data_IF_768461166021
#
_entry.id   IF_768461166021
#
_cell.length_a   1.000
_cell.length_b   1.000
_cell.length_c   1.000
_cell.angle_alpha   90.00
_cell.angle_beta   90.00
_cell.angle_gamma   90.00
#
_symmetry.space_group_name_H-M   'P 1'
#
loop_
_entity.id
_entity.type
_entity.pdbx_description
1 polymer ?
#
# COMPACT_ATOMS: atom_id res chain seq x y z
N UNK A 1 15.17 16.40 11.80
CA UNK A 1 13.74 17.14 12.50
C UNK A 1 12.57 18.22 11.85
N UNK A 2 12.69 18.06 10.48
CA UNK A 2 11.94 19.35 9.70
C UNK A 2 10.87 18.55 9.11
N UNK A 3 10.79 17.02 8.78
CA UNK A 3 10.04 16.24 7.92
C UNK A 3 9.01 15.98 9.11
N UNK A 4 8.58 15.78 10.11
CA UNK A 4 7.52 15.80 11.03
C UNK A 4 6.66 17.16 11.33
N UNK A 5 7.76 17.93 11.23
CA UNK A 5 6.66 19.41 10.99
C UNK A 5 5.79 19.60 10.05
N UNK A 6 6.57 19.38 8.93
CA UNK A 6 5.53 19.81 7.87
C UNK A 6 4.53 18.48 7.24
N UNK A 7 4.93 17.23 7.89
CA UNK A 7 3.35 16.19 8.08
C UNK A 7 2.25 16.71 8.97
N UNK A 8 3.07 17.29 10.36
CA UNK A 8 1.75 17.65 11.37
C UNK A 8 1.31 18.93 10.86
N UNK A 9 2.00 20.03 9.80
CA UNK A 9 1.04 21.46 9.33
C UNK A 9 0.40 20.48 8.30
N UNK A 10 0.48 19.55 7.44
CA UNK A 10 -0.27 19.27 6.61
C UNK A 10 -1.49 18.36 6.74
N UNK A 11 -1.49 17.44 8.43
CA UNK A 11 -2.41 16.89 8.64
C UNK A 11 -3.40 18.09 9.15
N UNK A 12 -2.91 19.06 9.80
CA UNK A 12 -3.26 20.06 10.60
C UNK A 12 -4.58 20.99 9.78
N UNK A 13 -3.73 20.96 8.51
CA UNK A 13 -4.87 22.26 7.28
C UNK A 13 -6.05 21.64 6.62
N UNK A 14 -5.85 20.64 6.82
CA UNK A 14 -7.41 19.83 6.62
C UNK A 14 -7.78 19.92 7.59
N UNK A 15 -9.19 20.38 6.93
CA UNK A 15 -10.34 20.35 8.44
C UNK A 15 -11.37 18.67 7.81
N UNK A 16 -10.52 17.50 8.35
CA UNK A 16 -10.99 16.36 7.83
C UNK A 16 -10.83 15.57 9.56
N UNK A 17 -11.90 14.93 9.63
CA UNK A 17 -12.39 14.10 11.43
C UNK A 17 -10.82 13.43 10.99
N UNK A 18 -10.89 13.31 12.41
CA UNK A 18 -9.67 12.23 12.98
C UNK A 18 -9.66 10.82 12.46
N UNK A 19 -11.03 10.61 12.14
CA UNK A 19 -11.20 9.30 11.28
C UNK A 19 -11.17 9.21 10.12
N UNK A 20 -11.30 10.19 9.23
CA UNK A 20 -10.69 10.07 7.71
C UNK A 20 -9.24 10.17 7.45
N UNK A 21 -8.90 10.91 8.05
CA UNK A 21 -6.94 11.13 8.64
C UNK A 21 -7.03 9.43 9.10
N UNK A 22 -6.99 9.08 10.29
CA UNK A 22 -6.81 7.49 10.21
C UNK A 22 -6.93 6.75 8.67
N UNK A 23 -8.35 6.34 8.02
CA UNK A 23 -8.84 6.08 7.40
C UNK A 23 -7.61 6.27 5.66
N UNK A 24 -7.52 7.35 5.39
CA UNK A 24 -6.82 7.78 4.42
C UNK A 24 -5.29 7.46 4.53
N UNK A 25 -4.71 7.22 5.97
CA UNK A 25 -3.91 6.82 5.86
C UNK A 25 -3.98 5.35 5.31
N UNK A 26 -4.45 4.64 6.27
CA UNK A 26 -4.64 2.94 6.06
C UNK A 26 -4.76 2.75 4.75
N UNK A 27 -5.20 3.67 4.10
CA UNK A 27 -5.90 3.18 2.25
C UNK A 27 -4.37 3.66 2.04
N UNK A 28 -3.64 4.75 2.37
CA UNK A 28 -2.39 4.53 1.43
C UNK A 28 -1.22 3.24 1.39
N UNK A 29 -1.53 3.18 2.97
CA UNK A 29 -0.67 2.56 3.47
C UNK A 29 -0.76 0.73 2.95
N UNK A 30 -2.38 0.48 2.84
CA UNK A 30 -3.04 -0.64 1.81
C UNK A 30 -2.28 -0.73 0.50
N UNK A 31 -2.36 0.68 -0.32
CA UNK A 31 -1.48 0.21 -1.60
C UNK A 31 -0.11 0.72 -1.60
N UNK A 32 0.50 0.57 -0.59
CA UNK A 32 2.04 0.86 -0.36
C UNK A 32 2.29 -0.98 -0.32
N UNK A 33 1.55 -1.63 0.02
CA UNK A 33 1.48 -3.12 0.44
C UNK A 33 1.28 -3.63 -0.92
N UNK A 34 0.33 -3.59 -2.16
CA UNK A 34 -0.53 -3.54 -2.81
C UNK A 34 0.62 -4.71 -4.06
N UNK A 35 -0.03 -5.73 -4.36
CA UNK A 35 0.56 -6.83 -5.60
C UNK A 35 0.59 -5.47 -6.46
N UNK A 36 0.15 -4.58 -7.01
CA UNK A 36 0.09 -3.87 -8.01
C UNK A 36 1.00 -2.94 -8.60
N UNK A 37 2.36 -2.82 -8.63
CA UNK A 37 3.13 -1.93 -8.76
C UNK A 37 2.81 -0.91 -9.80
N UNK A 38 3.14 0.68 -9.62
CA UNK A 38 2.20 1.39 -10.42
C UNK A 38 1.33 1.65 -10.36
N UNK A 39 -0.01 0.77 -10.39
CA UNK A 39 -1.38 0.78 -10.39
C UNK A 39 -1.79 1.21 -9.06
N UNK A 40 -0.95 1.24 -8.24
CA UNK A 40 -1.26 1.96 -6.91
C UNK A 40 -1.47 3.77 -6.72
N UNK A 41 -0.67 4.46 -7.63
CA UNK A 41 -0.95 5.50 -7.62
C UNK A 41 -2.85 6.01 -8.50
N UNK A 42 -2.89 5.29 -9.17
CA UNK A 42 -4.47 5.20 -10.42
C UNK A 42 -5.51 4.74 -8.87
N UNK A 43 -5.23 3.49 -8.36
CA UNK A 43 -5.96 3.55 -7.24
C UNK A 43 -5.97 4.60 -6.26
N UNK A 44 -4.81 5.17 -5.76
CA UNK A 44 -5.16 6.41 -5.01
C UNK A 44 -5.42 7.47 -5.41
N UNK A 45 -5.86 7.80 -6.67
CA UNK A 45 -6.74 8.77 -6.87
C UNK A 45 -7.80 8.71 -7.18
N UNK A 46 -8.61 7.00 -7.25
CA UNK A 46 -10.04 6.34 -7.76
C UNK A 46 -10.64 6.71 -6.00
N UNK A 47 -9.66 5.79 -5.02
CA UNK A 47 -10.43 5.52 -3.59
C UNK A 47 -10.49 6.65 -3.12
N UNK A 48 -9.39 7.71 -3.18
CA UNK A 48 -9.56 9.01 -2.76
C UNK A 48 -10.58 9.98 -3.05
N UNK A 49 -11.16 9.98 -4.23
CA UNK A 49 -11.77 10.44 -4.51
C UNK A 49 -13.54 9.59 -4.04
N UNK A 50 -14.17 8.89 -4.12
CA UNK A 50 -14.91 7.60 -4.07
C UNK A 50 -15.26 7.86 -2.48
N UNK A 51 -13.92 7.27 -1.98
CA UNK A 51 -14.05 7.37 -0.05
C UNK A 51 -14.10 9.03 0.65
N UNK A 52 -14.00 9.93 -0.08
CA UNK A 52 -13.71 11.58 0.45
C UNK A 52 -12.44 11.43 1.11
N UNK A 53 -11.25 10.61 1.00
CA UNK A 53 -10.26 10.76 1.42
C UNK A 53 -9.30 12.26 1.69
N UNK A 54 -8.18 12.31 2.24
CA UNK A 54 -7.61 13.22 2.33
C UNK A 54 -6.34 12.87 1.70
N UNK A 55 -6.13 13.50 0.26
CA UNK A 55 -5.30 13.04 -0.72
C UNK A 55 -4.11 13.09 -0.57
N UNK A 56 -2.93 13.91 0.95
CA UNK A 56 -2.26 14.39 0.99
C UNK A 56 -1.61 12.64 1.92
N UNK A 57 -2.62 12.78 3.04
CA UNK A 57 -2.20 11.70 3.91
C UNK A 57 -2.12 10.38 3.27
N UNK A 58 -3.06 9.70 2.47
CA UNK A 58 -3.04 8.62 1.02
C UNK A 58 -1.93 8.54 0.69
N UNK A 59 -1.31 9.62 -0.20
CA UNK A 59 0.04 10.18 -0.09
C UNK A 59 1.33 9.44 0.78
N UNK A 60 1.05 9.96 1.83
CA UNK A 60 2.38 10.16 2.73
C UNK A 60 1.75 8.78 3.27
N UNK A 61 0.80 7.76 3.22
CA UNK A 61 0.85 6.10 3.22
C UNK A 61 1.34 5.55 2.09
N UNK A 62 1.15 6.33 1.00
CA UNK A 62 1.87 5.38 0.30
C UNK A 62 3.45 5.37 0.01
N UNK A 63 4.07 6.44 0.16
CA UNK A 63 5.80 6.98 0.65
C UNK A 63 6.12 5.69 1.28
N UNK A 64 5.53 4.82 2.48
CA UNK A 64 5.97 3.97 2.97
C UNK A 64 6.69 2.71 2.10
N UNK A 65 6.23 2.69 0.87
CA UNK A 65 6.84 2.23 -0.28
C UNK A 65 7.86 3.41 -0.97
N UNK A 66 8.94 3.07 -0.58
CA UNK A 66 9.93 3.53 -1.05
C UNK A 66 11.78 3.21 -1.43
N UNK A 67 12.61 3.17 -2.11
CA UNK A 67 13.13 2.15 -2.22
C UNK A 67 14.01 0.90 -0.85
N UNK A 68 14.21 2.33 -0.11
CA UNK A 68 14.54 1.10 1.09
C UNK A 68 13.64 0.19 1.55
N UNK A 69 12.21 0.48 1.30
CA UNK A 69 11.56 -0.53 1.78
C UNK A 69 10.32 -1.12 0.93
N UNK A 70 10.92 -1.32 -0.09
CA UNK A 70 10.24 -1.57 -1.67
C UNK A 70 10.99 -2.91 -1.63
N UNK A 71 12.21 -3.70 -1.30
CA UNK A 71 13.06 -5.45 -1.43
C UNK A 71 11.89 -5.63 -0.40
N UNK A 72 12.14 -5.25 0.99
CA UNK A 72 11.61 -5.66 2.13
C UNK A 72 10.06 -6.19 1.98
N UNK A 73 9.43 -5.03 1.49
CA UNK A 73 8.11 -5.37 1.50
C UNK A 73 7.54 -6.23 -0.14
N UNK A 74 8.66 -6.51 -0.74
CA UNK A 74 8.04 -7.52 -1.77
C UNK A 74 8.45 -8.81 -1.29
N UNK A 75 9.71 -8.70 -0.75
CA UNK A 75 10.30 -10.01 -0.04
C UNK A 75 9.38 -10.82 1.12
N UNK A 76 8.66 -10.47 1.66
CA UNK A 76 7.88 -10.40 3.09
C UNK A 76 6.30 -11.12 2.66
N UNK A 77 5.69 -10.49 1.21
CA UNK A 77 4.67 -10.66 0.11
C UNK A 77 4.91 -12.51 -0.02
N UNK A 78 6.17 -12.35 -0.61
CA UNK A 78 6.47 -13.65 -1.55
C UNK A 78 6.79 -14.91 -0.35
N UNK A 79 7.31 -14.47 1.18
CA UNK A 79 7.31 -15.39 1.95
C UNK A 79 5.50 -15.85 2.65
N UNK A 80 4.61 -14.68 3.04
CA UNK A 80 3.64 -14.23 3.71
C UNK A 80 2.62 -15.14 2.41
N UNK A 81 3.13 -15.27 1.38
CA UNK A 81 2.13 -16.01 0.29
C UNK A 81 2.49 -17.63 0.79
N UNK A 82 4.20 -17.89 0.55
CA UNK A 82 4.76 -19.17 0.35
C UNK A 82 3.79 -20.22 1.58
N UNK A 83 4.28 -19.52 2.76
CA UNK A 83 3.78 -19.64 3.91
C UNK A 83 2.13 -19.83 4.00
N UNK A 84 1.36 -19.37 3.70
CA UNK A 84 -0.36 -19.28 3.53
C UNK A 84 -0.68 -20.69 2.64
N UNK A 85 0.08 -20.83 1.21
CA UNK A 85 -0.42 -21.64 0.37
C UNK A 85 0.65 -23.32 0.80
N UNK A 86 1.39 -23.21 1.63
CA UNK A 86 2.17 -24.18 2.49
C UNK A 86 3.29 -24.56 1.17
N UNK A 87 3.70 -24.32 0.64
CA UNK A 87 4.90 -24.05 -0.57
C UNK A 87 6.16 -23.72 0.27
N UNK A 88 7.14 -24.56 0.27
CA UNK A 88 8.81 -24.56 0.50
C UNK A 88 9.42 -23.63 -0.52
N UNK A 89 8.96 -21.93 -0.32
CA UNK A 89 9.42 -20.97 -1.00
C UNK A 89 9.76 -21.05 -2.88
N UNK A 90 9.08 -21.75 -3.05
CA UNK A 90 9.04 -22.38 -4.79
C UNK A 90 8.88 -21.19 -5.54
N UNK A 91 8.16 -19.75 -4.48
CA UNK A 91 7.87 -18.71 -5.51
C UNK A 91 8.97 -17.87 -5.74
N UNK A 92 9.79 -18.11 -5.06
CA UNK A 92 11.45 -17.48 -5.30
C UNK A 92 11.82 -18.05 -6.28
N UNK A 93 12.17 -19.38 -6.17
CA UNK A 93 12.69 -20.09 -7.25
C UNK A 93 12.03 -20.01 -9.02
N UNK A 94 10.34 -20.28 -8.73
CA UNK A 94 9.84 -19.38 -9.69
C UNK A 94 10.26 -18.25 -10.39
N UNK A 95 10.44 -16.91 -9.16
CA UNK A 95 10.25 -15.74 -9.62
C UNK A 95 11.82 -15.98 -10.09
N UNK A 96 13.10 -16.38 -9.92
CA UNK A 96 14.37 -16.20 -10.79
C UNK A 96 14.39 -17.09 -12.01
N UNK A 97 13.83 -18.04 -12.41
CA UNK A 97 13.91 -18.89 -13.19
C UNK A 97 13.27 -18.34 -14.26
N UNK A 98 11.91 -17.59 -14.04
CA UNK A 98 11.38 -16.56 -14.99
C UNK A 98 12.33 -15.74 -16.05
N UNK A 99 11.84 -16.08 -17.25
CA UNK A 99 12.91 -15.08 -18.26
C UNK A 99 12.41 -13.05 -18.58
N UNK A 100 13.03 -12.62 -17.02
CA UNK A 100 12.24 -11.52 -16.95
C UNK A 100 12.65 -10.62 -18.35
N UNK A 101 14.10 -11.18 -18.49
CA UNK A 101 14.90 -10.18 -19.61
C UNK A 101 14.40 -10.39 -21.10
N UNK A 102 13.80 -11.56 -21.54
CA UNK A 102 12.62 -11.77 -22.49
C UNK A 102 11.08 -11.48 -22.49
N UNK A 103 11.13 -10.40 -21.29
CA UNK A 103 9.58 -10.01 -21.51
C UNK A 103 9.72 -8.26 -22.30
N UNK A 104 9.00 -8.39 -23.12
CA UNK A 104 8.83 -7.23 -23.51
C UNK A 104 7.13 -7.49 -24.30
N UNK A 105 7.13 -6.24 -25.27
CA UNK A 105 5.84 -5.90 -26.26
C UNK A 105 5.30 -7.28 -26.98
N UNK A 106 6.38 -7.83 -27.93
CA UNK A 106 5.81 -8.57 -28.91
C UNK A 106 5.94 -9.70 -28.14
N UNK A 107 6.36 -10.15 -26.59
CA UNK A 107 6.40 -12.09 -26.39
C UNK A 107 5.74 -11.73 -25.32
N UNK A 108 4.71 -10.47 -24.66
CA UNK A 108 3.91 -10.12 -23.62
C UNK A 108 2.47 -10.95 -24.55
N UNK A 109 2.52 -10.61 -25.99
CA UNK A 109 1.02 -10.88 -26.78
C UNK A 109 1.12 -12.32 -27.47
N UNK A 110 2.98 -13.02 -27.17
CA UNK A 110 2.73 -14.32 -27.74
C UNK A 110 2.18 -15.69 -27.24
N UNK A 111 1.44 -16.39 -27.75
CA UNK A 111 1.25 -17.91 -27.13
C UNK A 111 1.91 -18.52 -26.82
N UNK A 112 3.13 -18.60 -27.58
CA UNK A 112 4.10 -19.33 -27.32
C UNK A 112 5.10 -19.12 -26.27
N UNK A 113 5.48 -18.07 -25.65
CA UNK A 113 6.18 -17.38 -24.52
C UNK A 113 5.19 -18.06 -23.18
N UNK A 114 4.17 -17.71 -23.37
CA UNK A 114 3.20 -18.09 -22.16
C UNK A 114 3.00 -19.79 -22.00
N UNK A 115 2.74 -20.46 -23.06
CA UNK A 115 2.86 -22.12 -23.10
C UNK A 115 4.08 -22.36 -22.40
N UNK A 116 5.17 -22.12 -22.65
CA UNK A 116 6.42 -22.28 -22.33
C UNK A 116 6.72 -21.53 -20.64
N UNK A 117 6.83 -20.55 -20.31
CA UNK A 117 7.00 -20.02 -18.88
C UNK A 117 5.26 -19.35 -17.82
N UNK A 118 4.17 -19.98 -18.65
CA UNK A 118 2.88 -19.11 -17.86
C UNK A 118 3.10 -19.73 -16.95
N UNK A 119 3.25 -21.34 -16.25
CA UNK A 119 3.42 -22.14 -15.38
C UNK A 119 4.40 -21.34 -14.21
N UNK A 120 5.82 -20.71 -14.58
CA UNK A 120 6.04 -20.72 -13.76
C UNK A 120 5.79 -19.23 -13.22
N UNK A 121 5.50 -18.51 -14.18
CA UNK A 121 4.41 -17.00 -14.00
C UNK A 121 3.85 -17.00 -12.88
N UNK A 122 2.60 -18.20 -12.88
CA UNK A 122 1.53 -18.36 -12.34
C UNK A 122 2.07 -18.71 -11.01
N UNK A 123 3.15 -19.84 -10.81
CA UNK A 123 3.81 -20.38 -9.83
C UNK A 123 4.01 -19.38 -8.63
N UNK A 124 4.76 -18.12 -9.36
CA UNK A 124 5.03 -17.05 -8.73
C UNK A 124 3.78 -16.11 -8.51
N UNK A 125 3.00 -15.71 -9.37
CA UNK A 125 2.01 -14.89 -9.15
C UNK A 125 0.90 -15.01 -8.14
N UNK A 126 0.56 -16.78 -7.88
CA UNK A 126 -0.56 -16.70 -6.98
C UNK A 126 0.31 -16.43 -5.27
N UNK A 127 1.29 -16.84 -5.52
CA UNK A 127 1.57 -16.65 -3.89
C UNK A 127 2.16 -15.40 -3.47
N UNK A 128 2.81 -14.46 -4.57
CA UNK A 128 2.93 -13.17 -4.45
C UNK A 128 1.74 -12.40 -4.50
N UNK A 129 0.47 -12.70 -4.81
CA UNK A 129 -0.41 -11.85 -4.70
C UNK A 129 -1.18 -12.09 -3.57
N UNK A 130 -2.19 -12.94 -2.94
CA UNK A 130 -1.73 -13.28 -1.69
C UNK A 130 -0.90 -13.07 -0.80
N UNK A 131 0.01 -12.87 -0.61
CA UNK A 131 0.87 -12.56 0.06
C UNK A 131 0.78 -11.17 0.68
N UNK A 132 0.91 -10.45 -0.63
CA UNK A 132 0.46 -8.92 -0.55
C UNK A 132 -0.92 -8.63 -0.18
N UNK A 133 -1.98 -9.48 -0.41
CA UNK A 133 -3.04 -9.17 -0.05
C UNK A 133 -3.30 -9.11 1.31
N UNK A 134 -3.23 -10.32 2.01
CA UNK A 134 -3.20 -10.27 3.43
C UNK A 134 -1.80 -9.17 4.50
N UNK A 135 -0.50 -9.01 3.79
CA UNK A 135 0.18 -7.89 4.36
C UNK A 135 -1.07 -6.22 3.90
N UNK A 136 -1.33 -6.29 2.84
CA UNK A 136 -2.00 -4.95 2.94
C UNK A 136 -3.31 -5.02 3.63
N UNK A 137 -4.11 -6.07 4.08
CA UNK A 137 -4.98 -5.88 4.53
C UNK A 137 -4.30 -5.93 6.47
N UNK A 138 -3.64 -6.35 6.78
CA UNK A 138 -2.66 -6.31 8.10
C UNK A 138 -1.99 -4.89 8.62
N UNK A 139 -1.93 -4.30 7.46
CA UNK A 139 -0.80 -2.92 7.88
C UNK A 139 -1.68 -1.97 7.63
N UNK A 140 -2.90 -1.80 6.45
CA UNK A 140 -4.11 -0.85 6.56
C UNK A 140 -4.60 -0.63 7.78
N UNK A 141 -5.26 -2.31 8.61
CA UNK A 141 -5.36 -1.84 9.86
C UNK A 141 -4.90 -1.31 11.16
N UNK A 142 -3.35 -2.02 11.42
CA UNK A 142 -2.65 -1.30 11.94
C UNK A 142 -2.16 -0.14 12.17
N UNK A 143 -2.15 0.55 10.42
CA UNK A 143 -1.86 1.69 10.33
C UNK A 143 -2.95 2.39 10.99
N UNK A 144 -4.68 2.19 10.62
CA UNK A 144 -5.99 2.95 11.33
C UNK A 144 -5.78 3.34 12.71
N UNK A 145 -5.18 2.37 13.22
CA UNK A 145 -5.33 2.20 14.46
C UNK A 145 -4.25 3.02 14.93
N UNK A 146 -3.24 2.77 14.97
CA UNK A 146 -2.19 3.71 15.19
C UNK A 146 -2.19 5.21 14.82
N UNK A 147 -2.68 5.87 13.92
CA UNK A 147 -2.96 6.49 13.29
C UNK A 147 -4.35 7.49 13.92
N UNK A 148 -5.07 6.70 14.27
CA UNK A 148 -6.55 7.37 15.47
C UNK A 148 -5.65 7.03 16.76
N UNK A 149 -4.95 6.31 17.49
CA UNK A 149 -4.86 6.17 18.65
C UNK A 149 -3.75 7.90 18.76
N UNK A 150 -2.42 8.56 17.76
CA UNK A 150 -1.77 8.98 17.93
C UNK A 150 -2.74 10.38 17.97
N UNK A 151 -3.63 10.63 16.76
CA UNK A 151 -5.06 11.72 16.74
C UNK A 151 -5.28 12.12 17.77
N UNK A 152 -6.06 11.48 18.58
CA UNK A 152 -6.94 11.02 20.63
C UNK A 152 -6.06 11.47 21.17
N UNK A 153 -4.36 10.72 21.16
CA UNK A 153 -3.52 11.46 22.27
C UNK A 153 -3.27 12.81 22.18
N UNK A 154 -3.57 13.71 21.13
CA UNK A 154 -2.82 14.88 20.95
C UNK A 154 -4.37 15.67 20.58
N UNK A 155 -5.01 16.27 22.17
CA UNK A 155 -6.25 16.87 21.73
C UNK A 155 -5.92 18.53 21.12
N UNK A 156 -4.75 18.89 20.98
CA UNK A 156 -4.96 20.30 20.06
C UNK A 156 -5.39 19.83 18.52
N UNK A 157 -5.26 18.74 18.23
CA UNK A 157 -6.51 18.65 16.63
C UNK A 157 -7.67 18.51 16.92
N UNK A 158 -8.19 18.44 17.68
CA UNK A 158 -10.04 18.44 17.99
C UNK A 158 -10.41 19.74 18.25
N UNK A 159 -9.62 20.75 19.25
CA UNK A 159 -9.84 22.33 20.02
C UNK A 159 -10.02 23.27 18.39
N UNK A 160 -9.04 23.07 17.33
CA UNK A 160 -8.82 24.10 16.52
C UNK A 160 -10.68 23.52 15.76
N UNK A 161 -10.76 22.70 15.52
CA UNK A 161 -11.81 22.22 14.62
C UNK A 161 -13.72 22.65 15.48
N UNK A 162 -13.36 22.80 16.72
CA UNK A 162 -14.44 22.87 17.68
C UNK A 162 -14.94 24.48 17.66
N UNK A 163 -13.62 25.29 17.46
CA UNK A 163 -13.64 26.39 17.45
C UNK A 163 -14.84 27.31 16.57
N UNK A 164 -14.42 26.85 14.63
CA UNK A 164 -14.65 27.15 13.46
C UNK A 164 -16.07 26.66 13.61
N UNK A 165 -16.90 26.00 13.90
CA UNK A 165 -18.28 25.68 14.34
C UNK A 165 -18.99 26.37 14.91
N UNK A 166 -18.26 27.46 15.97
CA UNK A 166 -19.22 28.08 16.85
C UNK A 166 -19.47 30.00 16.50
N UNK A 167 -18.31 30.23 15.71
CA UNK A 167 -18.44 31.24 14.45
C UNK A 167 -19.82 31.54 13.33
N UNK A 168 -20.55 31.01 12.91
CA UNK A 168 -21.45 31.14 12.18
C UNK A 168 -22.50 30.72 12.91
#
# INVERSE_FOLDING_TARGET
MKIFTRAKEALLLSDTSPKVTALSMAVGVALAFSPFPGLQFIFAIVLTHWLRLNSMVVIVGILVHNPWTFFPIHLSGIVVGDLVLYRKMQSMDAFREFPWHELGLRTTFSSEFWQENGSLFLSFLLPFFWGHMILAALMAVLSYYLTLKFLKRNPTFDDENGKVESTS
#
